data_IF_238095344281
#
_entry.id   IF_238095344281
#
_cell.length_a   1.000
_cell.length_b   1.000
_cell.length_c   1.000
_cell.angle_alpha   90.00
_cell.angle_beta   90.00
_cell.angle_gamma   90.00
#
_symmetry.space_group_name_H-M   'P 1'
#
loop_
_entity.id
_entity.type
_entity.pdbx_description
1 polymer ?
#
# COMPACT_ATOMS: atom_id res chain seq x y z
N UNK A 1 20.89 -22.98 38.31
CA UNK A 1 20.10 -22.00 38.31
C UNK A 1 20.59 -21.07 37.56
N UNK A 2 22.03 -20.68 38.29
CA UNK A 2 22.56 -19.30 37.01
C UNK A 2 22.38 -19.82 35.93
N UNK A 3 22.64 -21.39 35.39
CA UNK A 3 22.75 -21.20 33.48
C UNK A 3 21.86 -21.10 33.17
N UNK A 4 20.40 -21.40 33.81
CA UNK A 4 19.01 -21.46 33.48
C UNK A 4 18.99 -19.75 33.02
N UNK A 5 19.11 -18.72 33.80
CA UNK A 5 19.08 -17.28 34.02
C UNK A 5 19.68 -16.75 32.56
N UNK A 6 20.81 -17.28 32.65
CA UNK A 6 22.01 -16.84 31.00
C UNK A 6 21.14 -17.52 30.11
N UNK A 7 20.50 -18.38 30.15
CA UNK A 7 19.90 -18.49 28.76
C UNK A 7 18.42 -17.74 28.52
N UNK A 8 17.86 -17.47 28.94
CA UNK A 8 16.69 -16.95 29.24
C UNK A 8 17.29 -15.54 28.81
N UNK A 9 18.25 -14.96 29.33
CA UNK A 9 18.56 -13.56 29.20
C UNK A 9 19.13 -13.34 27.70
N UNK A 10 19.86 -13.88 26.94
CA UNK A 10 20.81 -14.90 26.27
C UNK A 10 19.63 -14.64 25.19
N UNK A 11 18.53 -15.85 24.99
CA UNK A 11 17.07 -15.75 24.35
C UNK A 11 16.41 -14.29 23.97
N UNK A 12 16.44 -13.67 25.32
CA UNK A 12 15.48 -12.06 25.26
C UNK A 12 16.34 -11.30 24.31
N UNK A 13 17.21 -11.12 24.63
CA UNK A 13 18.68 -10.44 23.74
C UNK A 13 18.35 -10.47 22.44
N UNK A 14 18.60 -12.33 21.79
CA UNK A 14 18.49 -12.18 20.47
C UNK A 14 16.86 -11.86 19.99
N UNK A 15 15.80 -11.96 20.71
CA UNK A 15 14.73 -11.68 20.11
C UNK A 15 14.32 -9.96 19.95
N UNK A 16 15.33 -9.14 20.99
CA UNK A 16 15.04 -8.23 20.65
C UNK A 16 16.11 -7.69 19.40
N UNK A 17 16.78 -8.59 19.17
CA UNK A 17 17.94 -8.21 17.64
C UNK A 17 17.69 -8.24 16.63
N UNK A 18 16.33 -9.42 16.52
CA UNK A 18 15.11 -9.94 15.00
C UNK A 18 14.17 -9.32 15.12
N UNK A 19 13.74 -8.69 15.92
CA UNK A 19 12.64 -7.79 16.19
C UNK A 19 12.60 -6.26 15.19
N UNK A 20 13.36 -5.75 15.30
CA UNK A 20 13.85 -4.45 14.61
C UNK A 20 14.55 -3.92 13.28
N UNK A 21 14.72 -5.01 12.52
CA UNK A 21 14.94 -4.79 11.06
C UNK A 21 14.36 -3.80 10.21
N UNK A 22 14.69 -2.82 10.52
CA UNK A 22 14.12 -1.60 8.88
C UNK A 22 14.83 -2.24 7.82
N UNK A 23 14.07 -2.38 6.66
CA UNK A 23 14.20 -2.06 5.47
C UNK A 23 14.61 -1.14 5.23
N UNK A 24 15.80 -0.58 4.39
CA UNK A 24 15.71 0.78 4.34
C UNK A 24 16.04 0.48 2.50
N UNK A 25 15.29 1.39 1.38
CA UNK A 25 15.61 1.58 0.27
C UNK A 25 15.42 2.72 -0.12
N UNK A 26 16.80 3.19 -0.98
CA UNK A 26 16.57 4.88 -1.81
C UNK A 26 16.10 4.26 -3.06
N UNK A 27 15.44 3.22 -3.42
CA UNK A 27 15.30 3.07 -4.91
C UNK A 27 13.74 3.48 -5.20
N UNK A 28 13.87 4.55 -6.05
CA UNK A 28 12.17 5.31 -6.34
C UNK A 28 11.84 4.45 -7.36
N UNK A 29 10.90 4.43 -8.00
CA UNK A 29 9.95 4.64 -9.48
C UNK A 29 10.27 4.95 -10.63
N UNK A 30 10.93 5.40 -11.68
CA UNK A 30 11.34 6.04 -12.73
C UNK A 30 9.84 6.68 -13.22
N UNK A 31 9.89 7.33 -13.69
CA UNK A 31 8.47 8.25 -13.93
C UNK A 31 8.02 7.61 -15.34
N UNK A 32 9.09 7.03 -15.92
CA UNK A 32 8.36 6.44 -17.12
C UNK A 32 7.39 4.60 -16.57
N UNK A 33 7.81 4.08 -15.47
CA UNK A 33 6.68 3.20 -14.54
C UNK A 33 5.67 3.29 -13.93
N UNK A 34 5.88 5.03 -13.62
CA UNK A 34 4.76 5.37 -13.00
C UNK A 34 3.73 5.78 -13.64
N UNK A 35 4.09 6.54 -14.95
CA UNK A 35 3.30 6.62 -16.18
C UNK A 35 2.53 5.52 -16.79
N UNK A 36 3.48 4.40 -17.36
CA UNK A 36 2.85 3.32 -17.78
C UNK A 36 2.31 2.43 -16.65
N UNK A 37 1.99 2.38 -15.18
CA UNK A 37 1.27 1.81 -14.59
C UNK A 37 -0.04 2.80 -14.47
N UNK A 38 0.32 4.51 -14.87
CA UNK A 38 -0.94 5.47 -15.08
C UNK A 38 -1.97 5.02 -16.04
N UNK A 39 -1.75 4.62 -17.19
CA UNK A 39 -2.54 3.65 -18.20
C UNK A 39 -2.88 2.88 -18.33
N UNK A 40 -2.52 1.97 -17.32
CA UNK A 40 -2.93 0.45 -17.05
C UNK A 40 -4.30 0.22 -16.12
N UNK A 41 -3.80 1.48 -15.07
CA UNK A 41 -4.83 2.11 -13.95
C UNK A 41 -6.45 2.29 -15.29
N UNK A 42 -6.03 3.49 -15.92
CA UNK A 42 -6.94 4.21 -16.80
C UNK A 42 -7.55 3.78 -17.37
N UNK A 43 -6.87 2.43 -18.44
CA UNK A 43 -7.68 1.24 -19.12
C UNK A 43 -8.60 0.55 -18.32
N UNK A 44 -7.69 -0.02 -17.17
CA UNK A 44 -9.25 -1.03 -16.12
C UNK A 44 -9.92 -0.29 -16.08
N UNK A 45 -10.16 0.98 -15.46
CA UNK A 45 -11.52 1.98 -15.14
C UNK A 45 -11.73 2.08 -16.44
N UNK A 46 -11.83 1.93 -17.70
CA UNK A 46 -12.34 2.49 -18.74
C UNK A 46 -13.05 1.07 -19.15
N UNK A 47 -12.67 0.18 -18.91
CA UNK A 47 -13.05 -1.27 -19.05
C UNK A 47 -14.51 -1.24 -18.44
N UNK A 48 -13.98 -1.30 -17.04
CA UNK A 48 -14.65 -1.76 -15.92
C UNK A 48 -16.50 -0.94 -15.49
N UNK A 49 -15.86 0.30 -15.69
CA UNK A 49 -17.05 1.28 -15.55
C UNK A 49 -17.04 2.54 -17.06
N UNK A 50 -16.98 1.98 -18.14
CA UNK A 50 -17.17 2.73 -19.06
C UNK A 50 -18.22 4.50 -19.41
N UNK A 51 -18.91 4.24 -18.77
CA UNK A 51 -19.95 5.47 -18.25
C UNK A 51 -19.17 6.22 -17.22
N UNK A 52 -18.31 6.17 -16.69
CA UNK A 52 -17.63 6.82 -15.54
C UNK A 52 -16.34 7.71 -15.90
N UNK A 53 -16.16 8.79 -15.18
CA UNK A 53 -14.95 9.64 -15.33
C UNK A 53 -14.05 9.51 -14.16
N UNK A 54 -12.69 8.92 -14.27
CA UNK A 54 -12.22 8.80 -13.29
C UNK A 54 -10.76 9.68 -13.37
N UNK A 55 -10.05 10.44 -12.25
CA UNK A 55 -8.85 11.08 -12.22
C UNK A 55 -8.17 9.64 -11.69
N UNK A 56 -6.68 9.47 -12.25
CA UNK A 56 -5.49 8.51 -11.38
C UNK A 56 -4.38 9.21 -11.09
N UNK A 57 -4.18 9.51 -10.03
CA UNK A 57 -3.14 10.18 -9.11
C UNK A 57 -2.24 9.09 -8.62
N UNK A 58 -0.68 9.20 -9.11
CA UNK A 58 0.20 7.65 -8.87
C UNK A 58 1.52 8.76 -8.56
N UNK A 59 1.75 8.36 -7.30
CA UNK A 59 3.02 9.41 -7.30
C UNK A 59 4.06 8.45 -6.13
N UNK A 60 5.21 9.07 -5.69
CA UNK A 60 6.35 7.97 -4.64
C UNK A 60 6.61 9.55 -3.70
N UNK A 61 6.26 9.26 -2.50
CA UNK A 61 7.25 10.11 -1.67
C UNK A 61 8.02 9.32 -0.39
N UNK A 62 8.97 9.90 -0.21
CA UNK A 62 10.10 9.61 0.62
C UNK A 62 9.61 9.25 2.03
N UNK A 63 9.25 8.16 2.55
CA UNK A 63 8.89 7.75 4.04
C UNK A 63 9.53 6.79 4.98
N UNK A 64 8.46 6.72 5.87
CA UNK A 64 8.31 5.29 6.62
C UNK A 64 7.11 4.94 6.83
N UNK A 65 7.09 3.38 6.68
CA UNK A 65 6.11 2.57 6.83
C UNK A 65 6.21 1.69 7.96
N UNK A 66 5.08 1.42 8.62
CA UNK A 66 5.52 0.04 10.12
C UNK A 66 5.03 -0.75 9.50
N UNK A 67 5.52 -1.64 9.65
CA UNK A 67 5.11 -2.97 8.88
C UNK A 67 4.03 -3.68 10.29
N UNK A 68 2.92 -3.63 9.60
CA UNK A 68 2.07 -4.32 10.16
C UNK A 68 1.98 -6.11 10.96
N UNK A 69 1.64 -6.31 11.68
CA UNK A 69 1.76 -7.82 12.03
C UNK A 69 2.86 -8.60 12.18
N UNK A 70 3.97 -8.00 12.14
CA UNK A 70 5.52 -9.23 12.24
C UNK A 70 6.10 -8.71 10.73
N UNK A 71 6.00 -7.80 10.00
CA UNK A 71 5.99 -7.23 8.46
C UNK A 71 7.70 -6.32 9.33
N UNK A 72 9.23 -6.33 8.85
CA UNK A 72 10.31 -5.48 9.05
C UNK A 72 9.50 -4.12 8.62
N UNK A 73 9.75 -2.98 9.64
CA UNK A 73 9.68 -1.46 9.36
C UNK A 73 10.08 -1.22 7.99
N UNK A 74 9.63 -0.51 7.34
CA UNK A 74 10.25 -0.05 5.68
C UNK A 74 10.42 1.63 5.78
N UNK A 75 11.89 1.90 5.39
CA UNK A 75 12.02 3.64 5.25
C UNK A 75 12.70 3.38 3.81
N UNK A 76 12.03 4.16 2.57
CA UNK A 76 12.35 4.43 1.13
C UNK A 76 11.17 5.22 0.94
N UNK A 77 11.38 5.16 -0.72
CA UNK A 77 9.87 5.62 -1.63
C UNK A 77 8.80 4.71 -1.22
N UNK A 78 7.56 5.24 -0.82
CA UNK A 78 6.59 4.86 -0.38
C UNK A 78 5.27 5.26 -1.75
N UNK A 79 5.01 4.21 -2.58
CA UNK A 79 4.01 4.34 -3.57
C UNK A 79 2.85 4.50 -3.22
N UNK A 80 2.06 5.17 -3.61
CA UNK A 80 0.72 6.27 -3.61
C UNK A 80 0.08 6.06 -4.95
N UNK A 81 -1.23 5.98 -4.57
CA UNK A 81 -2.18 5.50 -5.41
C UNK A 81 -3.75 6.12 -4.81
N UNK A 82 -4.57 7.13 -5.88
CA UNK A 82 -5.59 7.42 -5.34
C UNK A 82 -6.32 7.97 -7.12
N UNK A 83 -7.60 7.05 -6.31
CA UNK A 83 -8.28 7.69 -8.20
C UNK A 83 -9.60 8.35 -7.30
N UNK A 84 -10.16 9.60 -8.31
CA UNK A 84 -10.94 10.07 -7.77
C UNK A 84 -12.36 9.82 -8.91
N UNK A 85 -13.52 9.96 -8.64
CA UNK A 85 -14.38 10.22 -9.19
C UNK A 85 -14.76 11.24 -9.84
N UNK A 86 -16.25 11.75 -10.61
CA UNK A 86 -16.87 13.12 -10.71
C UNK A 86 -17.49 13.39 -9.32
N UNK A 87 -17.53 12.76 -8.64
CA UNK A 87 -18.30 13.29 -7.06
C UNK A 87 -17.50 13.15 -6.35
N UNK A 88 -15.98 13.35 -6.77
CA UNK A 88 -15.33 13.54 -5.45
C UNK A 88 -14.90 11.71 -4.41
N UNK A 89 -15.56 11.10 -4.66
CA UNK A 89 -15.18 9.79 -3.95
C UNK A 89 -13.49 9.30 -4.10
N UNK A 90 -12.98 9.18 -3.81
CA UNK A 90 -11.44 8.19 -3.48
C UNK A 90 -11.13 6.41 -3.31
N UNK A 91 -10.62 6.22 -4.17
CA UNK A 91 -10.58 4.49 -4.16
C UNK A 91 -8.90 4.05 -4.46
N UNK A 92 -8.89 2.72 -4.32
CA UNK A 92 -7.91 2.37 -4.66
C UNK A 92 -7.71 1.22 -5.87
N UNK A 93 -6.92 0.67 -6.16
CA UNK A 93 -7.02 -0.34 -7.12
C UNK A 93 -5.67 -0.70 -6.90
N UNK A 94 -6.12 -2.09 -6.73
CA UNK A 94 -5.01 -3.20 -6.27
C UNK A 94 -4.47 -4.30 -7.37
N UNK A 95 -3.18 -4.97 -7.42
CA UNK A 95 -3.06 -5.98 -8.42
C UNK A 95 -2.89 -6.99 -7.63
N UNK A 96 -3.95 -8.17 -8.44
CA UNK A 96 -4.27 -9.45 -7.80
C UNK A 96 -3.79 -10.35 -8.45
N UNK A 97 -2.76 -11.22 -7.42
CA UNK A 97 -2.16 -11.71 -8.14
C UNK A 97 -2.69 -13.77 -8.49
N UNK A 98 -3.58 -13.47 -9.32
CA UNK A 98 -4.54 -14.35 -9.38
C UNK A 98 -4.64 -14.00 -11.50
N UNK A 99 -4.54 -15.34 -11.70
CA UNK A 99 -4.53 -15.58 -13.43
C UNK A 99 -5.75 -15.22 -13.76
N UNK A 100 -7.24 -15.27 -13.02
CA UNK A 100 -8.37 -14.62 -13.98
C UNK A 100 -8.38 -12.89 -14.03
N UNK A 101 -7.77 -12.41 -13.03
CA UNK A 101 -7.86 -10.57 -13.40
C UNK A 101 -6.89 -10.47 -12.28
N UNK A 102 -5.95 -9.00 -13.13
CA UNK A 102 -5.11 -8.55 -13.41
C UNK A 102 -5.15 -7.38 -11.55
N UNK A 103 -6.25 -6.98 -11.55
CA UNK A 103 -6.88 -5.65 -10.86
C UNK A 103 -7.71 -5.98 -10.53
N UNK A 104 -8.22 -5.58 -9.01
CA UNK A 104 -9.19 -5.26 -7.79
C UNK A 104 -9.39 -4.26 -7.57
N UNK A 105 -10.21 -3.60 -7.64
CA UNK A 105 -10.42 -1.98 -6.43
C UNK A 105 -11.62 -2.05 -5.70
N UNK A 106 -11.52 -0.94 -4.83
CA UNK A 106 -12.50 -0.42 -4.15
C UNK A 106 -13.49 0.06 -4.59
N UNK A 107 -14.03 0.57 -5.20
CA UNK A 107 -14.76 1.45 -6.18
C UNK A 107 -16.43 1.30 -5.34
N UNK A 108 -16.63 -0.13 -5.37
CA UNK A 108 -17.80 -0.30 -5.07
C UNK A 108 -18.39 0.03 -3.36
N UNK A 109 -17.12 -0.39 -2.47
CA UNK A 109 -17.39 -0.99 -1.13
C UNK A 109 -17.42 0.68 -0.87
N UNK A 110 -16.60 1.42 -1.35
CA UNK A 110 -16.82 3.15 -1.03
C UNK A 110 -18.00 3.51 -1.48
N UNK A 111 -18.59 3.23 -2.34
CA UNK A 111 -19.71 3.26 -2.80
C UNK A 111 -21.16 3.24 -1.79
N UNK A 112 -20.71 1.92 -1.33
CA UNK A 112 -21.38 1.30 -0.30
C UNK A 112 -21.46 2.04 1.23
N UNK A 113 -20.60 3.03 1.28
CA UNK A 113 -20.34 3.03 2.71
C UNK A 113 -19.21 2.66 3.57
N UNK A 114 -18.93 1.21 2.80
CA UNK A 114 -17.93 0.39 3.73
C UNK A 114 -16.54 0.69 4.51
N UNK A 115 -16.01 1.77 3.37
CA UNK A 115 -14.68 2.21 3.47
C UNK A 115 -14.30 3.55 2.82
N UNK A 116 -13.46 4.69 3.14
CA UNK A 116 -13.66 5.56 2.56
C UNK A 116 -12.02 5.77 2.96
N UNK A 117 -11.42 6.90 1.69
CA UNK A 117 -10.22 7.48 1.73
C UNK A 117 -10.54 8.48 1.25
N UNK A 118 -9.22 9.29 2.27
CA UNK A 118 -9.02 10.58 2.05
C UNK A 118 -8.19 11.51 0.28
N UNK A 119 -7.78 12.08 0.41
CA UNK A 119 -7.16 12.39 -0.87
C UNK A 119 -5.94 12.23 -1.23
N UNK A 120 -5.15 11.57 -0.15
CA UNK A 120 -3.70 11.28 -0.15
C UNK A 120 -4.45 9.78 -0.46
N UNK A 121 -5.07 8.94 -0.89
CA UNK A 121 -5.40 7.67 -0.33
C UNK A 121 -5.29 6.64 0.66
N UNK A 122 -5.37 7.51 1.85
CA UNK A 122 -5.32 6.54 3.26
C UNK A 122 -6.56 6.37 3.74
N UNK A 123 -6.88 5.22 4.26
CA UNK A 123 -8.08 4.66 4.72
C UNK A 123 -8.31 5.43 5.58
N UNK A 124 -9.37 6.05 5.62
CA UNK A 124 -10.35 6.86 7.28
C UNK A 124 -10.76 6.24 8.16
N UNK A 125 -10.60 5.28 8.95
CA UNK A 125 -11.25 4.76 10.39
C UNK A 125 -11.88 5.56 11.42
N UNK A 126 -13.40 5.63 11.33
CA UNK A 126 -14.17 6.33 12.49
C UNK A 126 -13.95 5.87 13.65
#
# INVERSE_FOLDING_TARGET
MKKVILLLVVSLIMLFTLCSCTIKSDKKMSQKELDNMKAEYEEYLKEKYPNETFTVELWEEYGKDVGGAGLPDYEGYLFHSVITDSKGNHFKIFETGTLSEKYNDDYQKVLDGTIKYDDRGERVFD
#
